data_IF_678516205945
#
_entry.id   IF_678516205945
#
_cell.length_a   1.000
_cell.length_b   1.000
_cell.length_c   1.000
_cell.angle_alpha   90.00
_cell.angle_beta   90.00
_cell.angle_gamma   90.00
#
_symmetry.space_group_name_H-M   'P 1'
#
loop_
_entity.id
_entity.type
_entity.pdbx_description
1 polymer ?
#
# COMPACT_ATOMS: atom_id res chain seq x y z
N UNK A 1 19.97 8.00 0.80
CA UNK A 1 19.32 8.48 -0.51
C UNK A 1 20.93 8.82 -1.19
N UNK A 2 20.46 7.75 -2.19
CA UNK A 2 21.75 8.59 -3.67
C UNK A 2 21.28 9.47 -4.44
N UNK A 3 22.33 10.33 -4.84
CA UNK A 3 22.06 11.21 -5.73
C UNK A 3 22.07 10.98 -7.24
N UNK A 4 20.70 10.97 -8.23
CA UNK A 4 20.67 10.58 -9.36
C UNK A 4 20.48 11.86 -10.00
N UNK A 5 20.72 11.85 -10.92
CA UNK A 5 19.96 13.57 -12.25
C UNK A 5 19.26 12.77 -12.96
N UNK A 6 18.10 12.77 -12.89
CA UNK A 6 16.94 12.40 -14.40
C UNK A 6 16.21 13.93 -14.65
N UNK A 7 15.71 13.88 -16.05
CA UNK A 7 15.12 14.53 -16.53
C UNK A 7 13.44 14.60 -16.14
N UNK A 8 13.24 15.26 -16.12
CA UNK A 8 11.57 15.08 -15.27
C UNK A 8 10.58 16.24 -16.36
N UNK A 9 9.15 15.80 -16.73
CA UNK A 9 8.42 17.08 -17.12
C UNK A 9 7.68 17.94 -15.79
N UNK A 10 8.59 18.99 -15.71
CA UNK A 10 7.92 20.22 -14.37
C UNK A 10 6.51 20.17 -14.42
N UNK A 11 5.46 20.04 -15.75
CA UNK A 11 4.22 20.33 -15.17
C UNK A 11 3.44 19.22 -14.32
N UNK A 12 4.15 17.47 -14.55
CA UNK A 12 3.47 16.73 -14.30
C UNK A 12 4.41 16.94 -12.81
N UNK A 13 5.40 17.31 -12.60
CA UNK A 13 5.98 17.26 -11.34
C UNK A 13 5.38 18.36 -10.18
N UNK A 14 4.78 19.36 -10.49
CA UNK A 14 4.47 20.48 -9.99
C UNK A 14 2.96 19.73 -9.87
N UNK A 15 2.17 19.03 -10.92
CA UNK A 15 0.76 18.39 -10.49
C UNK A 15 0.78 17.58 -9.31
N UNK A 16 1.79 16.59 -9.42
CA UNK A 16 2.48 15.74 -8.36
C UNK A 16 2.40 16.30 -6.90
N UNK A 17 3.20 17.50 -6.89
CA UNK A 17 3.88 18.01 -5.95
C UNK A 17 2.21 18.60 -5.19
N UNK A 18 1.77 18.94 -5.92
CA UNK A 18 -0.01 19.76 -5.36
C UNK A 18 -0.63 18.43 -4.85
N UNK A 19 -0.66 17.45 -5.85
CA UNK A 19 -1.55 15.94 -5.17
C UNK A 19 -0.91 15.54 -3.57
N UNK A 20 0.84 15.24 -3.78
CA UNK A 20 1.39 14.93 -2.58
C UNK A 20 1.58 15.72 -1.31
N UNK A 21 0.97 17.11 -1.84
CA UNK A 21 1.30 18.48 -0.75
C UNK A 21 2.47 18.48 0.03
N UNK A 22 3.46 18.25 -1.10
CA UNK A 22 5.01 18.58 -1.18
C UNK A 22 5.82 19.64 -1.40
N UNK A 23 6.60 20.15 -1.08
CA UNK A 23 7.89 21.20 -1.40
C UNK A 23 8.78 21.18 -2.04
N UNK A 24 9.69 20.43 -2.28
CA UNK A 24 10.81 19.84 -2.64
C UNK A 24 10.40 19.02 -3.57
N UNK A 25 10.67 18.89 -4.95
CA UNK A 25 11.37 17.94 -5.60
C UNK A 25 11.30 16.61 -5.34
N UNK A 26 12.48 16.43 -4.47
CA UNK A 26 13.02 15.03 -3.95
C UNK A 26 11.90 14.14 -2.87
N UNK A 27 10.92 15.18 -2.33
CA UNK A 27 9.41 15.35 -1.08
C UNK A 27 8.80 14.12 -2.73
N UNK A 28 8.67 15.42 -3.73
CA UNK A 28 7.78 14.95 -4.77
C UNK A 28 7.78 13.84 -5.38
N UNK A 29 9.06 13.15 -5.80
CA UNK A 29 9.25 12.31 -6.57
C UNK A 29 9.62 11.03 -5.42
N UNK A 30 9.45 11.26 -4.45
CA UNK A 30 9.65 10.14 -3.12
C UNK A 30 8.33 9.52 -2.94
N UNK A 31 7.47 10.46 -2.72
CA UNK A 31 6.10 10.32 -2.18
C UNK A 31 5.23 9.76 -3.68
N UNK A 32 5.42 9.87 -5.06
CA UNK A 32 4.68 9.38 -6.20
C UNK A 32 5.51 7.90 -6.33
N UNK A 33 6.81 7.64 -6.00
CA UNK A 33 7.57 6.45 -5.85
C UNK A 33 6.84 5.69 -5.10
N UNK A 34 6.72 6.23 -3.89
CA UNK A 34 5.69 5.21 -2.61
C UNK A 34 4.58 5.20 -3.01
N UNK A 35 3.50 6.09 -3.73
CA UNK A 35 2.22 5.51 -3.88
C UNK A 35 2.57 4.71 -5.11
N UNK A 36 3.07 4.58 -6.58
CA UNK A 36 2.92 3.63 -7.45
C UNK A 36 3.23 2.49 -6.77
N UNK A 37 4.24 2.01 -5.77
CA UNK A 37 4.85 0.64 -5.35
C UNK A 37 3.78 0.44 -4.64
N UNK A 38 2.94 1.18 -3.71
CA UNK A 38 2.27 0.48 -3.09
C UNK A 38 0.63 0.60 -3.94
N UNK A 39 0.51 1.10 -4.61
CA UNK A 39 -0.45 0.87 -5.92
C UNK A 39 -0.86 -0.84 -6.40
N UNK A 40 0.64 -0.86 -6.66
CA UNK A 40 1.05 -2.19 -7.61
C UNK A 40 0.85 -3.35 -6.51
N UNK A 41 1.71 -2.98 -5.01
CA UNK A 41 1.57 -4.23 -4.57
C UNK A 41 -0.49 -4.29 -3.63
N UNK A 42 -1.00 -3.28 -4.22
CA UNK A 42 -2.48 -3.79 -3.46
C UNK A 42 -3.05 -4.31 -4.68
N UNK A 43 -2.71 -3.87 -6.12
CA UNK A 43 -3.22 -4.65 -7.02
C UNK A 43 -2.79 -6.34 -7.08
N UNK A 44 -1.42 -6.41 -6.62
CA UNK A 44 -0.42 -7.67 -6.86
C UNK A 44 -1.54 -8.42 -5.63
N UNK A 45 -1.85 -8.23 -4.36
CA UNK A 45 -2.35 -8.66 -3.14
C UNK A 45 -3.71 -8.70 -3.56
N UNK A 46 -4.84 -8.22 -4.36
CA UNK A 46 -5.96 -8.77 -4.66
C UNK A 46 -6.07 -9.37 -5.93
N UNK A 47 -5.14 -9.14 -6.72
CA UNK A 47 -4.58 -10.85 -7.55
C UNK A 47 -4.86 -12.14 -6.97
N UNK A 48 -3.83 -11.95 -5.97
CA UNK A 48 -3.56 -13.26 -5.32
C UNK A 48 -4.77 -13.81 -4.37
N UNK A 49 -5.71 -12.98 -3.47
CA UNK A 49 -6.91 -12.71 -2.45
C UNK A 49 -8.01 -13.52 -4.11
N UNK A 50 -7.90 -13.22 -4.81
CA UNK A 50 -9.02 -13.45 -6.20
C UNK A 50 -8.86 -15.18 -6.33
N UNK A 51 -7.06 -15.16 -6.28
CA UNK A 51 -6.91 -17.10 -6.63
C UNK A 51 -6.90 -17.80 -5.12
N UNK A 52 -7.60 -17.40 -4.53
CA UNK A 52 -7.72 -18.45 -2.86
C UNK A 52 -6.81 -17.88 -2.41
N UNK A 53 -5.91 -17.19 -2.19
CA UNK A 53 -5.15 -16.78 -1.43
C UNK A 53 -4.94 -17.16 0.42
N UNK A 54 -6.19 -16.79 0.72
CA UNK A 54 -6.90 -16.63 2.12
C UNK A 54 -7.60 -17.67 2.13
N UNK A 55 -7.13 -19.08 2.36
CA UNK A 55 -8.16 -20.33 2.13
C UNK A 55 -9.04 -20.14 3.70
N UNK A 56 -8.37 -20.09 4.76
CA UNK A 56 -9.27 -20.01 5.67
C UNK A 56 -9.70 -18.58 6.44
N UNK A 57 -9.91 -17.64 5.49
CA UNK A 57 -10.46 -16.29 6.41
C UNK A 57 -11.91 -16.39 5.63
N UNK A 58 -13.11 -17.19 5.05
CA UNK A 58 -14.04 -17.15 4.73
C UNK A 58 -14.66 -18.16 5.29
N UNK A 59 -14.15 -18.99 6.14
CA UNK A 59 -14.77 -20.05 6.52
C UNK A 59 -16.18 -19.62 7.50
N UNK A 60 -17.31 -20.44 8.22
CA UNK A 60 -18.17 -19.37 9.35
C UNK A 60 -16.59 -20.18 10.43
N UNK A 61 -16.80 -18.72 11.49
CA UNK A 61 -16.53 -19.29 12.18
C UNK A 61 -16.81 -20.24 13.15
N UNK A 62 -16.76 -21.29 12.87
CA UNK A 62 -17.16 -22.44 13.73
C UNK A 62 -17.14 -22.50 15.52
N UNK A 63 -17.50 -22.11 16.08
CA UNK A 63 -17.51 -21.34 17.22
C UNK A 63 -15.81 -22.02 18.01
N UNK A 64 -15.08 -20.93 18.26
CA UNK A 64 -14.20 -21.34 19.79
C UNK A 64 -15.11 -21.97 20.55
N UNK A 65 -14.83 -23.46 20.64
CA UNK A 65 -15.33 -23.84 21.64
C UNK A 65 -13.91 -24.15 22.72
N UNK A 66 -13.93 -23.20 23.67
CA UNK A 66 -13.00 -23.00 24.58
C UNK A 66 -12.54 -21.62 24.72
N UNK A 67 -13.70 -20.66 25.57
CA UNK A 67 -13.25 -19.90 26.43
C UNK A 67 -12.65 -20.58 27.63
N UNK A 68 -11.35 -20.19 28.30
CA UNK A 68 -11.12 -20.16 29.44
C UNK A 68 -11.07 -19.38 30.26
N UNK A 69 -11.69 -18.06 29.86
CA UNK A 69 -11.95 -17.07 30.92
C UNK A 69 -13.73 -16.73 31.57
N UNK A 70 -14.20 -18.11 31.99
CA UNK A 70 -15.26 -17.99 32.57
C UNK A 70 -15.49 -18.85 33.38
N UNK A 71 -14.46 -18.49 34.39
CA UNK A 71 -14.78 -18.89 36.09
C UNK A 71 -13.42 -18.54 36.76
N UNK A 72 -13.45 -17.37 37.71
CA UNK A 72 -13.33 -17.39 38.88
C UNK A 72 -13.58 -15.64 39.81
#
# INVERSE_FOLDING_TARGET
MTRTVIDVDDEMLAEAAGISGTTTTAATVNAALVDAVKRRKRASFLGWLAEGGLPNLTGTAEGSDGDPHQST
#
